data_IF_293876698487
#
_entry.id   IF_293876698487
#
_cell.length_a   1.000
_cell.length_b   1.000
_cell.length_c   1.000
_cell.angle_alpha   90.00
_cell.angle_beta   90.00
_cell.angle_gamma   90.00
#
_symmetry.space_group_name_H-M   'P 1'
#
loop_
_entity.id
_entity.type
_entity.pdbx_description
1 polymer ?
#
# COMPACT_ATOMS: atom_id res chain seq x y z
N UNK A 1 3.55 14.54 -39.00
CA UNK A 1 1.97 13.82 -38.24
C UNK A 1 3.01 13.69 -36.52
N UNK A 2 3.66 14.51 -35.94
CA UNK A 2 4.29 14.31 -34.88
C UNK A 2 3.71 14.62 -33.67
N UNK A 3 4.25 13.57 -33.08
CA UNK A 3 3.41 13.75 -31.44
C UNK A 3 4.25 14.79 -30.85
N UNK A 4 3.50 15.67 -30.26
CA UNK A 4 4.33 17.08 -29.08
C UNK A 4 4.07 15.96 -27.75
N UNK A 5 5.05 16.08 -26.85
CA UNK A 5 5.00 15.27 -25.50
C UNK A 5 4.07 16.41 -24.23
N UNK A 6 3.09 15.68 -23.85
CA UNK A 6 1.77 15.93 -23.00
C UNK A 6 2.88 16.70 -21.62
N UNK A 7 2.07 17.78 -21.67
CA UNK A 7 2.18 18.52 -20.35
C UNK A 7 2.52 17.72 -19.03
N UNK A 8 3.95 18.00 -18.62
CA UNK A 8 4.16 17.90 -17.47
C UNK A 8 3.48 19.06 -16.11
N UNK A 9 2.68 18.41 -15.38
CA UNK A 9 2.10 18.61 -14.26
C UNK A 9 2.99 19.44 -13.49
N UNK A 10 3.18 20.82 -13.60
CA UNK A 10 3.86 22.00 -12.77
C UNK A 10 3.37 21.85 -11.04
N UNK A 11 3.48 20.62 -10.21
CA UNK A 11 2.90 20.73 -9.29
C UNK A 11 3.38 21.49 -8.33
N UNK A 12 3.22 23.07 -7.68
CA UNK A 12 3.18 24.47 -6.92
C UNK A 12 2.92 23.73 -5.53
N UNK A 13 4.05 22.77 -4.77
CA UNK A 13 4.44 22.69 -3.83
C UNK A 13 4.09 24.55 -3.29
N UNK A 14 2.78 24.03 -2.48
CA UNK A 14 2.12 24.95 -1.31
C UNK A 14 3.55 24.77 -0.13
N UNK A 15 4.37 25.59 0.21
CA UNK A 15 5.38 25.48 1.30
C UNK A 15 4.74 25.08 2.57
N UNK A 16 4.69 24.27 2.63
CA UNK A 16 4.17 23.45 4.23
C UNK A 16 5.46 23.45 4.70
N UNK A 17 6.56 24.10 5.77
CA UNK A 17 7.35 24.56 6.31
C UNK A 17 7.44 23.45 7.57
N UNK A 18 7.66 21.69 7.08
CA UNK A 18 8.14 20.60 6.99
C UNK A 18 8.96 20.05 6.70
N UNK A 19 10.06 19.36 6.91
CA UNK A 19 11.65 19.41 6.04
C UNK A 19 11.07 17.78 5.99
N UNK A 20 10.35 17.73 5.03
CA UNK A 20 10.39 15.84 4.87
C UNK A 20 11.69 15.50 4.54
N UNK A 21 12.23 14.23 4.94
CA UNK A 21 13.54 14.05 4.44
C UNK A 21 13.26 12.95 3.61
N UNK A 22 12.01 12.09 3.55
CA UNK A 22 11.83 11.26 2.43
C UNK A 22 12.21 11.72 0.70
N UNK A 23 12.97 11.28 -0.07
CA UNK A 23 12.86 10.90 -1.48
C UNK A 23 11.70 9.97 -1.86
N UNK A 24 10.72 10.32 -2.50
CA UNK A 24 9.81 9.76 -3.07
C UNK A 24 10.15 9.05 -4.38
N UNK A 25 10.94 8.97 -4.69
CA UNK A 25 12.03 9.11 -5.88
C UNK A 25 11.58 7.51 -6.85
N UNK A 26 10.85 5.95 -5.74
CA UNK A 26 10.74 4.73 -6.44
C UNK A 26 9.20 4.65 -5.98
N UNK A 27 8.42 4.46 -6.74
CA UNK A 27 6.46 3.89 -6.34
C UNK A 27 7.02 2.63 -6.36
N UNK A 28 6.56 1.87 -5.19
CA UNK A 28 6.08 1.19 -4.13
C UNK A 28 5.63 -0.10 -5.69
N UNK A 29 6.25 -1.09 -6.05
CA UNK A 29 5.78 -2.02 -7.40
C UNK A 29 4.93 -3.48 -6.73
N UNK A 30 4.17 -4.27 -7.29
CA UNK A 30 4.05 -5.21 -6.45
C UNK A 30 5.28 -6.20 -6.67
N UNK A 31 5.44 -6.91 -5.60
CA UNK A 31 6.46 -7.41 -5.14
C UNK A 31 6.57 -9.46 -4.54
N UNK A 32 5.59 -9.75 -4.93
CA UNK A 32 5.34 -10.90 -4.00
C UNK A 32 5.53 -12.17 -4.94
N UNK A 33 5.95 -11.99 -6.28
CA UNK A 33 6.81 -12.87 -6.98
C UNK A 33 8.37 -12.61 -7.13
N UNK A 34 8.83 -12.29 -5.97
CA UNK A 34 10.31 -11.71 -5.71
C UNK A 34 10.57 -12.60 -4.43
N UNK A 35 11.88 -13.30 -4.30
CA UNK A 35 11.81 -13.20 -2.77
C UNK A 35 13.10 -12.24 -2.59
N UNK A 36 12.40 -11.17 -1.43
CA UNK A 36 12.94 -10.02 -1.45
C UNK A 36 14.21 -9.98 -0.35
N UNK A 37 14.69 -11.43 0.06
CA UNK A 37 15.54 -11.09 1.02
C UNK A 37 16.69 -11.84 -0.04
N UNK A 38 16.16 -12.01 -1.47
CA UNK A 38 17.46 -12.32 -2.38
C UNK A 38 17.57 -11.68 -3.67
N UNK A 39 16.27 -10.36 -3.81
CA UNK A 39 16.08 -9.46 -4.92
C UNK A 39 15.85 -10.34 -6.37
N UNK A 40 15.43 -11.40 -6.30
CA UNK A 40 15.27 -12.43 -7.20
C UNK A 40 13.90 -12.87 -7.44
N UNK A 41 13.07 -13.36 -8.43
CA UNK A 41 12.11 -14.14 -9.01
C UNK A 41 11.79 -15.47 -7.86
N UNK A 42 10.63 -15.73 -7.48
CA UNK A 42 10.46 -17.20 -7.24
C UNK A 42 10.91 -18.22 -8.72
N UNK A 43 11.30 -19.44 -8.52
CA UNK A 43 11.51 -20.18 -9.27
C UNK A 43 9.67 -20.78 -9.75
N UNK A 44 8.57 -20.22 -8.95
CA UNK A 44 7.52 -20.55 -9.42
C UNK A 44 6.20 -20.08 -8.59
N UNK A 45 5.25 -19.09 -9.06
CA UNK A 45 4.44 -18.35 -8.42
C UNK A 45 2.74 -18.99 -8.57
N UNK A 46 1.83 -19.29 -7.59
CA UNK A 46 0.62 -19.48 -7.64
C UNK A 46 -0.48 -18.70 -8.15
N UNK A 47 -1.02 -18.83 -9.16
CA UNK A 47 -2.07 -17.79 -9.43
C UNK A 47 -3.07 -18.39 -9.32
N UNK A 48 -4.34 -18.07 -8.06
CA UNK A 48 -5.66 -18.88 -7.47
C UNK A 48 -6.58 -17.57 -8.29
N UNK A 49 -7.93 -17.98 -8.48
CA UNK A 49 -9.14 -17.05 -8.83
C UNK A 49 -9.91 -17.66 -7.72
N UNK A 50 -10.52 -17.13 -6.98
CA UNK A 50 -10.79 -16.77 -5.97
C UNK A 50 -12.55 -16.53 -6.32
N UNK A 51 -13.65 -17.15 -5.84
CA UNK A 51 -15.17 -17.11 -5.79
C UNK A 51 -15.40 -15.78 -5.19
N UNK A 52 -14.98 -14.35 -5.11
CA UNK A 52 -15.41 -13.19 -4.13
C UNK A 52 -16.05 -12.22 -5.31
N UNK A 53 -16.45 -11.23 -4.54
CA UNK A 53 -17.00 -10.45 -5.41
C UNK A 53 -16.32 -8.78 -5.22
N UNK A 54 -15.77 -8.78 -4.16
CA UNK A 54 -14.98 -7.72 -3.35
C UNK A 54 -13.52 -8.32 -3.36
N UNK A 55 -12.54 -7.78 -3.48
CA UNK A 55 -11.02 -8.10 -3.20
C UNK A 55 -10.62 -8.46 -1.36
N UNK A 56 -11.45 -7.36 -0.72
CA UNK A 56 -11.63 -7.67 0.49
C UNK A 56 -12.01 -9.10 1.40
N UNK A 57 -12.80 -9.44 0.57
CA UNK A 57 -13.65 -11.06 1.46
C UNK A 57 -12.88 -11.99 0.85
N UNK A 58 -11.45 -11.57 0.42
CA UNK A 58 -9.95 -12.51 0.27
C UNK A 58 -10.05 -13.24 1.91
N UNK A 59 -9.57 -12.53 2.93
CA UNK A 59 -9.13 -12.47 4.01
C UNK A 59 -10.45 -13.54 4.95
N UNK A 60 -11.53 -13.49 4.95
CA UNK A 60 -12.53 -14.25 4.67
C UNK A 60 -12.60 -15.48 4.53
N UNK A 61 -12.68 -15.73 3.10
CA UNK A 61 -12.64 -16.96 2.56
C UNK A 61 -11.40 -17.54 2.86
N UNK A 62 -9.94 -17.01 3.21
CA UNK A 62 -8.87 -17.65 3.31
C UNK A 62 -8.84 -17.54 5.01
N UNK A 63 -9.48 -17.23 5.31
CA UNK A 63 -9.08 -17.41 7.47
C UNK A 63 -7.65 -16.38 7.29
N UNK A 64 -7.43 -15.41 7.01
CA UNK A 64 -6.23 -15.01 6.95
C UNK A 64 -6.25 -13.88 7.65
N UNK A 65 -5.38 -13.82 8.61
CA UNK A 65 -5.04 -12.68 9.99
C UNK A 65 -4.91 -13.21 11.31
N UNK A 66 -4.61 -12.35 11.99
CA UNK A 66 -4.96 -13.37 13.52
C UNK A 66 -3.68 -13.64 14.42
N UNK A 67 -2.45 -13.35 13.89
CA UNK A 67 -1.30 -13.40 14.48
C UNK A 67 0.16 -12.38 14.45
N UNK A 68 1.02 -12.49 15.01
CA UNK A 68 1.70 -11.16 15.21
C UNK A 68 1.07 -9.67 15.16
N UNK A 69 0.81 -9.51 15.44
CA UNK A 69 -0.61 -8.66 15.77
C UNK A 69 -1.11 -7.94 13.95
N UNK A 70 -1.38 -8.43 12.72
CA UNK A 70 -1.84 -8.83 12.53
C UNK A 70 -3.58 -9.24 12.64
N UNK A 71 -4.48 -7.86 11.96
CA UNK A 71 -5.79 -7.68 13.00
C UNK A 71 -6.48 -8.96 12.25
N UNK A 72 -7.75 -9.82 12.55
CA UNK A 72 -8.49 -10.30 12.89
C UNK A 72 -8.69 -10.39 11.18
N UNK A 73 -9.45 -11.94 10.29
CA UNK A 73 -9.68 -11.90 8.99
C UNK A 73 -10.79 -11.04 8.77
N UNK A 74 -11.70 -10.31 9.93
CA UNK A 74 -12.96 -9.34 9.72
C UNK A 74 -12.64 -8.03 9.65
N UNK A 75 -11.52 -8.11 10.50
CA UNK A 75 -10.66 -6.42 10.85
C UNK A 75 -10.03 -6.26 9.79
N UNK A 76 -9.38 -7.26 8.98
CA UNK A 76 -8.58 -6.79 7.49
C UNK A 76 -9.86 -6.41 6.70
N UNK A 77 -10.84 -7.62 6.48
CA UNK A 77 -11.91 -7.04 5.53
C UNK A 77 -12.78 -5.63 5.49
N UNK A 78 -12.59 -5.30 6.85
CA UNK A 78 -12.75 -4.18 7.60
C UNK A 78 -12.29 -2.84 6.86
N UNK A 79 -11.00 -2.61 6.95
CA UNK A 79 -10.25 -1.74 6.89
C UNK A 79 -10.20 -1.98 5.53
N UNK A 80 -9.45 -2.98 4.42
CA UNK A 80 -9.60 -2.82 2.67
C UNK A 80 -11.16 -2.34 2.55
N UNK A 81 -12.44 -2.26 2.87
CA UNK A 81 -13.54 -1.92 1.90
C UNK A 81 -13.16 -0.72 2.52
N UNK A 82 -13.03 -0.12 3.70
CA UNK A 82 -12.87 1.22 4.14
C UNK A 82 -11.82 1.68 3.02
N UNK A 83 -10.73 1.29 3.16
CA UNK A 83 -9.72 2.05 1.34
C UNK A 83 -10.44 1.91 0.44
N UNK A 84 -10.84 1.06 0.34
CA UNK A 84 -11.96 0.21 -0.99
C UNK A 84 -12.58 1.27 -1.25
N UNK A 85 -13.44 2.07 -0.61
CA UNK A 85 -14.29 3.27 -0.51
C UNK A 85 -14.01 4.55 -1.02
N UNK A 86 -12.90 4.57 0.01
CA UNK A 86 -11.85 6.05 -0.18
C UNK A 86 -10.88 6.20 -1.70
N UNK A 87 -10.13 5.27 -1.80
CA UNK A 87 -8.60 5.21 -2.39
C UNK A 87 -9.07 4.29 -3.30
N UNK A 88 -10.31 3.74 -3.74
CA UNK A 88 -10.24 2.62 -4.75
C UNK A 88 -9.21 1.36 -4.54
N UNK A 89 -8.32 1.33 -3.26
CA UNK A 89 -7.84 -0.12 -2.56
C UNK A 89 -8.26 -1.37 -3.08
N UNK A 90 -7.68 -2.39 -3.71
CA UNK A 90 -7.65 -3.88 -4.40
C UNK A 90 -6.88 -4.31 -3.96
N UNK A 91 -7.12 -5.64 -3.22
CA UNK A 91 -5.87 -6.93 -2.96
C UNK A 91 -5.34 -6.84 -4.40
N UNK A 92 -4.12 -7.60 -4.24
CA UNK A 92 -4.09 -8.09 -5.45
C UNK A 92 -2.86 -9.48 -5.20
N UNK A 93 -2.43 -9.66 -3.98
CA UNK A 93 -1.46 -10.51 -3.59
C UNK A 93 -1.80 -10.48 -1.84
N UNK A 94 -1.99 -12.04 -1.64
CA UNK A 94 -1.72 -12.09 0.17
C UNK A 94 -0.66 -13.05 -0.06
N UNK A 95 0.54 -12.70 0.96
CA UNK A 95 1.55 -14.28 1.05
C UNK A 95 1.46 -14.89 2.28
N UNK A 96 1.90 -15.13 3.05
CA UNK A 96 2.04 -15.80 4.70
C UNK A 96 2.26 -14.92 5.20
N UNK A 97 2.55 -13.53 5.55
CA UNK A 97 2.55 -12.01 5.95
C UNK A 97 2.62 -10.66 5.30
N UNK A 98 2.58 -11.08 4.04
CA UNK A 98 2.20 -9.73 3.21
C UNK A 98 1.09 -9.54 2.52
N UNK A 99 0.24 -8.57 2.36
CA UNK A 99 -0.80 -8.15 1.58
C UNK A 99 -0.21 -6.95 0.93
N UNK A 100 -0.67 -7.39 -0.51
CA UNK A 100 -0.66 -5.62 -1.35
C UNK A 100 -1.63 -5.22 -2.56
N UNK A 101 -2.14 -4.00 -2.28
CA UNK A 101 -2.98 -3.89 -2.85
C UNK A 101 -2.34 -2.59 -3.82
N UNK A 102 -3.23 -2.43 -5.32
CA UNK A 102 -3.38 -1.49 -5.83
C UNK A 102 -4.20 -0.15 -5.62
N UNK A 103 -4.33 1.19 -5.53
CA UNK A 103 -5.03 1.87 -5.61
C UNK A 103 -5.44 2.77 -6.69
N UNK A 104 -6.28 3.86 -6.70
CA UNK A 104 -6.69 4.37 -7.62
C UNK A 104 -7.09 5.75 -7.58
N UNK A 105 -7.15 6.25 -6.32
CA UNK A 105 -7.19 7.74 -5.77
C UNK A 105 -6.07 8.00 -4.69
N UNK A 106 -5.17 8.53 -5.14
CA UNK A 106 -4.35 9.09 -3.72
C UNK A 106 -4.37 9.64 -2.98
N UNK A 107 -4.10 9.61 -2.35
CA UNK A 107 -4.14 11.45 -0.96
C UNK A 107 -4.51 12.92 -1.63
N UNK A 108 -5.25 13.53 -1.32
CA UNK A 108 -5.22 15.27 -2.60
C UNK A 108 -4.10 15.92 -1.84
N UNK A 109 -3.83 16.24 -0.60
CA UNK A 109 -2.77 16.50 -0.29
C UNK A 109 -2.05 15.60 1.31
N UNK A 110 -1.09 16.60 1.63
CA UNK A 110 -0.22 15.89 2.47
C UNK A 110 -1.10 16.21 4.00
N UNK A 111 -2.10 16.76 4.43
CA UNK A 111 -3.07 16.18 5.27
C UNK A 111 -3.92 15.10 5.71
N UNK A 112 -4.20 14.87 3.97
CA UNK A 112 -5.02 13.25 3.97
C UNK A 112 -4.22 12.82 3.67
N UNK A 113 -2.89 12.58 3.38
CA UNK A 113 -1.75 11.53 3.78
C UNK A 113 -1.36 11.43 4.83
N UNK A 114 -1.07 12.31 5.71
CA UNK A 114 -0.95 12.10 7.22
C UNK A 114 -1.60 10.99 8.27
N UNK A 115 -2.71 11.39 7.68
CA UNK A 115 -4.40 10.81 8.36
C UNK A 115 -4.22 9.60 8.02
N UNK A 116 -3.43 9.10 6.11
CA UNK A 116 -4.01 7.60 6.07
C UNK A 116 -2.72 7.55 6.46
N UNK A 117 -1.42 7.62 6.67
CA UNK A 117 -0.44 7.20 7.40
C UNK A 117 -0.96 7.04 8.84
N UNK A 118 -1.32 7.44 9.88
CA UNK A 118 -2.07 7.15 10.79
C UNK A 118 -2.45 5.88 10.73
N UNK A 119 -3.51 5.98 9.98
CA UNK A 119 -4.58 4.71 9.60
C UNK A 119 -4.14 3.37 9.79
N UNK A 120 -2.93 3.11 8.72
CA UNK A 120 -1.80 2.22 8.13
C UNK A 120 -1.11 2.20 8.95
N UNK A 121 -0.33 2.67 9.92
CA UNK A 121 0.65 2.54 10.54
C UNK A 121 0.00 1.73 12.05
N UNK A 122 -1.60 2.04 12.52
CA UNK A 122 -2.40 1.88 13.45
C UNK A 122 -2.87 0.41 13.06
N UNK A 123 -2.89 -0.06 11.91
CA UNK A 123 -3.58 -0.70 10.92
C UNK A 123 -2.02 -2.34 11.05
N UNK A 124 -0.72 -1.53 10.86
CA UNK A 124 0.17 -2.82 10.42
C UNK A 124 1.44 -1.10 11.08
N UNK A 125 1.70 -1.93 12.33
CA UNK A 125 3.20 -0.62 12.89
C UNK A 125 4.32 -1.17 11.89
N UNK A 126 4.80 -2.68 11.27
CA UNK A 126 5.91 -2.52 10.96
C UNK A 126 6.08 -1.78 9.19
N UNK A 127 5.48 -1.22 9.07
CA UNK A 127 5.10 -0.26 8.12
C UNK A 127 6.62 0.89 8.40
N UNK A 128 6.15 1.52 9.94
CA UNK A 128 6.90 2.25 10.21
C UNK A 128 8.27 1.87 11.13
N UNK A 129 7.52 0.87 11.92
CA UNK A 129 9.19 0.37 13.12
C UNK A 129 10.07 -0.20 12.68
N UNK A 130 9.50 -0.76 11.55
CA UNK A 130 10.52 -1.85 10.10
C UNK A 130 10.61 -1.51 8.87
N UNK A 131 9.76 -0.25 8.45
CA UNK A 131 10.06 0.09 7.17
C UNK A 131 10.16 1.73 7.40
N UNK A 132 9.85 2.29 6.79
CA UNK A 132 9.51 4.30 6.93
C UNK A 132 10.67 5.01 7.59
N UNK A 133 10.41 4.30 8.63
CA UNK A 133 11.07 4.81 10.26
C UNK A 133 10.48 5.96 11.07
N UNK A 134 9.19 6.63 10.02
CA UNK A 134 8.33 7.55 10.64
C UNK A 134 7.06 7.53 10.09
N UNK A 135 6.23 8.26 10.70
CA UNK A 135 4.71 8.29 9.71
C UNK A 135 4.74 9.63 8.88
N UNK A 136 5.49 10.38 8.94
CA UNK A 136 5.87 10.92 7.99
C UNK A 136 6.43 10.85 6.85
N UNK A 137 7.69 10.00 6.32
CA UNK A 137 8.28 9.26 5.51
C UNK A 137 7.15 8.27 5.10
N UNK A 138 5.95 7.64 5.71
CA UNK A 138 5.00 6.75 5.30
C UNK A 138 4.02 7.75 4.85
N UNK A 139 3.60 8.77 5.06
CA UNK A 139 2.58 10.00 4.56
C UNK A 139 3.34 10.13 3.13
N UNK A 140 4.67 10.67 2.79
CA UNK A 140 5.45 10.93 1.80
C UNK A 140 5.35 9.96 0.44
N UNK A 141 5.59 9.01 1.11
CA UNK A 141 5.13 7.65 0.14
C UNK A 141 3.80 7.57 -0.19
N UNK A 142 2.46 8.39 0.27
CA UNK A 142 1.66 7.36 -0.07
C UNK A 142 1.18 8.27 -1.24
N UNK A 143 1.49 9.85 -1.06
CA UNK A 143 1.28 11.16 -2.05
C UNK A 143 1.83 10.32 -3.73
N UNK A 144 2.27 9.79 -3.76
CA UNK A 144 3.23 8.99 -4.97
C UNK A 144 2.92 7.26 -5.59
N UNK A 145 2.63 7.24 -4.40
CA UNK A 145 2.56 5.20 -4.63
C UNK A 145 0.98 4.68 -4.70
N UNK A 146 1.37 3.86 -6.23
CA UNK A 146 0.08 3.65 -6.74
C UNK A 146 -0.49 1.88 -6.43
N UNK A 147 0.61 1.71 -5.18
CA UNK A 147 0.57 0.13 -4.78
C UNK A 147 1.06 0.60 -2.81
N UNK A 148 0.25 -0.46 -2.74
CA UNK A 148 0.86 -0.26 -0.75
C UNK A 148 1.21 -1.66 -0.40
N UNK A 149 1.82 -2.07 0.74
CA UNK A 149 2.80 -2.95 0.75
C UNK A 149 2.68 -3.31 2.13
N UNK A 150 1.97 -4.21 3.41
CA UNK A 150 1.87 -4.15 4.54
C UNK A 150 2.52 -5.71 4.93
N UNK A 151 3.59 -5.63 5.95
CA UNK A 151 3.89 -7.03 6.05
C UNK A 151 4.10 -7.09 7.61
N UNK A 152 3.95 -8.58 8.37
CA UNK A 152 4.00 -8.55 9.65
C UNK A 152 5.10 -9.49 10.20
N UNK A 153 5.92 -9.17 10.83
CA UNK A 153 7.12 -10.49 11.08
C UNK A 153 6.41 -11.08 13.07
#
# INVERSE_FOLDING_TARGET
MTLTPSETYDLQFLSVEEDWSYDPSEPTTPCAHLDLLKGKPYASVGIALLPIRHSWEAFALLNWGGWNACPLPEENCAAFRYWGERYSAKIISITHDIVECTVERLPKDPEEALELAEEQYAYCTDLVDQGTGTIENLAASLLVSYTWFFWWD
#
